data_IF_019822308213
#
_entry.id   IF_019822308213
#
_cell.length_a   1.000
_cell.length_b   1.000
_cell.length_c   1.000
_cell.angle_alpha   90.00
_cell.angle_beta   90.00
_cell.angle_gamma   90.00
#
_symmetry.space_group_name_H-M   'P 1'
#
loop_
_entity.id
_entity.type
_entity.pdbx_description
1 polymer ?
#
# COMPACT_ATOMS: atom_id res chain seq x y z
N UNK A 1 5.94 -6.10 -4.05
CA UNK A 1 4.92 -5.31 -3.55
C UNK A 1 5.06 -4.55 -2.42
N UNK A 2 4.32 -3.82 -2.24
CA UNK A 2 4.09 -2.58 -0.79
C UNK A 2 3.10 -2.87 0.17
N UNK A 3 3.06 -2.81 1.55
CA UNK A 3 1.82 -3.15 2.77
C UNK A 3 1.79 -1.76 2.94
N UNK A 4 0.82 -1.73 3.03
CA UNK A 4 -0.19 -1.03 3.52
C UNK A 4 -0.48 -1.14 4.76
N UNK A 5 -0.16 0.46 5.93
CA UNK A 5 -0.56 0.38 7.51
C UNK A 5 -1.31 1.70 7.51
N UNK A 6 -2.43 1.81 8.77
CA UNK A 6 -2.95 2.45 9.15
C UNK A 6 -3.36 2.30 10.80
N UNK A 7 -2.74 3.46 11.19
CA UNK A 7 -2.74 3.64 12.74
C UNK A 7 -1.96 2.17 13.09
N UNK A 8 -1.58 1.58 12.90
CA UNK A 8 -0.73 0.39 13.61
C UNK A 8 -1.44 -0.78 13.29
N UNK A 9 -2.25 -0.81 12.03
CA UNK A 9 -3.07 -1.69 11.39
C UNK A 9 -2.60 -2.00 10.10
N UNK A 10 -2.53 -3.74 9.56
CA UNK A 10 -2.34 -3.16 8.00
C UNK A 10 -3.78 -3.49 7.53
N UNK A 11 -3.72 -2.83 6.55
CA UNK A 11 -4.67 -2.55 5.80
C UNK A 11 -4.74 -2.80 4.42
N UNK A 12 -3.34 -3.54 4.15
CA UNK A 12 -3.40 -4.54 2.82
C UNK A 12 -2.11 -4.45 1.79
N UNK A 13 -2.47 -4.60 0.77
CA UNK A 13 -1.11 -4.78 -0.28
C UNK A 13 -1.04 -4.34 -1.40
N UNK A 14 -0.46 -3.61 -2.07
CA UNK A 14 -0.30 -2.69 -3.36
C UNK A 14 0.55 -3.42 -3.73
N UNK A 15 0.64 -4.32 -5.18
CA UNK A 15 1.33 -4.75 -5.94
C UNK A 15 1.19 -4.03 -7.59
N UNK A 16 2.97 -3.85 -7.73
CA UNK A 16 3.18 -3.43 -9.41
C UNK A 16 3.67 -4.42 -10.00
N UNK A 17 3.08 -5.18 -10.81
CA UNK A 17 3.72 -6.03 -11.36
C UNK A 17 4.37 -5.92 -12.82
N UNK A 18 5.40 -6.28 -13.20
CA UNK A 18 5.96 -5.76 -14.44
C UNK A 18 5.26 -6.21 -15.55
N UNK A 19 4.82 -6.37 -15.36
CA UNK A 19 3.16 -6.86 -16.69
C UNK A 19 2.25 -6.49 -15.97
N UNK A 20 0.97 -5.79 -16.77
CA UNK A 20 -0.65 -6.00 -16.08
C UNK A 20 -0.66 -4.64 -15.07
N UNK A 21 -1.65 -5.18 -14.89
CA UNK A 21 -2.40 -4.19 -14.23
C UNK A 21 -1.90 -3.93 -12.56
N UNK A 22 -1.68 -2.52 -12.46
CA UNK A 22 -1.04 -2.73 -10.63
C UNK A 22 -2.22 -3.18 -9.78
N UNK A 23 -2.58 -3.42 -8.31
CA UNK A 23 -2.81 -4.64 -7.88
C UNK A 23 -3.62 -3.89 -6.67
N UNK A 24 -4.97 -3.75 -5.53
CA UNK A 24 -4.63 -3.42 -4.56
C UNK A 24 -5.30 -4.71 -3.97
N UNK A 25 -4.77 -5.01 -2.61
CA UNK A 25 -5.53 -6.49 -1.89
C UNK A 25 -5.64 -5.79 -0.23
N UNK A 26 -6.80 -5.51 0.26
CA UNK A 26 -7.37 -5.30 0.91
C UNK A 26 -6.87 -6.53 2.15
N UNK A 27 -5.81 -6.54 3.34
CA UNK A 27 -6.03 -7.64 3.95
C UNK A 27 -7.33 -8.01 4.63
N UNK A 28 -7.41 -9.43 5.19
CA UNK A 28 -8.68 -10.19 5.22
C UNK A 28 -9.15 -9.26 7.02
N UNK A 29 -7.91 -9.04 7.63
CA UNK A 29 -8.29 -8.80 9.22
C UNK A 29 -8.48 -7.29 9.26
N UNK A 30 -8.13 -6.60 8.26
CA UNK A 30 -8.56 -4.94 8.33
C UNK A 30 -10.22 -5.20 7.66
N UNK A 31 -10.93 -5.88 6.43
CA UNK A 31 -12.36 -5.92 6.21
C UNK A 31 -12.88 -6.40 7.27
N UNK A 32 -12.56 -7.52 7.86
CA UNK A 32 -13.43 -7.81 9.17
C UNK A 32 -13.38 -7.27 10.30
N UNK A 33 -12.42 -6.12 10.30
CA UNK A 33 -11.94 -5.63 11.40
C UNK A 33 -13.32 -4.35 11.96
N UNK A 34 -13.82 -3.68 13.09
CA UNK A 34 -14.89 -3.32 13.28
C UNK A 34 -13.94 -1.44 13.19
N UNK A 35 -12.93 -1.31 12.90
CA UNK A 35 -12.14 0.03 12.59
C UNK A 35 -11.61 0.11 10.93
N UNK A 36 -11.94 -1.25 10.54
CA UNK A 36 -12.08 -1.27 9.15
C UNK A 36 -12.36 -0.13 8.13
N UNK A 37 -12.05 0.57 8.16
CA UNK A 37 -12.53 1.15 6.23
C UNK A 37 -11.95 1.07 5.21
N UNK A 38 -12.38 1.21 3.82
CA UNK A 38 -11.99 1.63 2.64
C UNK A 38 -11.31 2.81 2.51
N UNK A 39 -9.80 2.45 2.14
CA UNK A 39 -8.87 3.83 2.05
C UNK A 39 -9.24 4.95 0.69
N UNK A 40 -10.62 4.25 -0.12
CA UNK A 40 -10.99 5.21 -1.15
C UNK A 40 -12.29 4.77 -1.27
N UNK A 41 -13.48 6.03 -1.44
CA UNK A 41 -14.46 5.43 -1.92
C UNK A 41 -14.59 5.37 -3.53
N UNK A 42 -13.14 5.28 -4.52
CA UNK A 42 -13.13 4.59 -5.23
C UNK A 42 -12.56 2.59 -5.60
N UNK A 43 -12.22 2.80 -4.26
CA UNK A 43 -11.89 1.04 -3.60
C UNK A 43 -12.65 0.53 -1.99
N UNK A 44 -14.30 0.35 -2.53
CA UNK A 44 -14.78 -0.10 -1.61
C UNK A 44 -14.10 -1.20 -1.50
N UNK A 45 -14.94 -1.92 -0.43
CA UNK A 45 -14.96 -3.60 0.00
C UNK A 45 -15.65 -4.06 -0.92
N UNK A 46 -15.29 -5.14 -1.92
CA UNK A 46 -15.57 -5.94 -2.60
C UNK A 46 -16.33 -7.12 -2.17
N UNK A 47 -17.17 -7.87 -2.86
CA UNK A 47 -17.22 -9.11 -2.13
C UNK A 47 -15.76 -10.23 -2.53
N UNK A 48 -15.52 -11.07 -1.60
CA UNK A 48 -15.07 -11.94 -1.38
C UNK A 48 -13.58 -10.90 -1.05
N UNK A 49 -13.28 -9.97 -0.79
CA UNK A 49 -12.47 -8.96 -0.72
C UNK A 49 -11.26 -9.23 -2.17
N UNK A 50 -11.87 -9.41 -3.13
CA UNK A 50 -10.70 -9.24 -4.53
C UNK A 50 -10.16 -8.35 -4.76
N UNK A 51 -8.68 -8.42 -5.48
CA UNK A 51 -8.08 -7.64 -5.64
C UNK A 51 -8.84 -6.44 -6.58
N UNK A 52 -8.56 -5.60 -5.97
CA UNK A 52 -8.90 -4.05 -6.96
C UNK A 52 -7.58 -3.63 -7.76
N UNK A 53 -8.03 -3.45 -9.31
CA UNK A 53 -7.22 -3.39 -10.33
C UNK A 53 -7.08 -2.51 -11.48
N UNK A 54 -6.48 -1.83 -12.10
CA UNK A 54 -6.62 -0.78 -13.24
C UNK A 54 -6.91 0.49 -12.37
N UNK A 55 -7.14 1.61 -13.29
CA UNK A 55 -7.27 2.95 -13.50
C UNK A 55 -7.07 3.12 -11.78
N UNK A 56 -8.32 2.81 -11.02
CA UNK A 56 -8.96 3.05 -9.47
C UNK A 56 -8.09 3.12 -8.94
N UNK A 57 -6.99 2.08 -9.16
CA UNK A 57 -5.71 1.94 -8.04
C UNK A 57 -4.69 2.76 -8.55
N UNK A 58 -4.59 2.50 -9.50
CA UNK A 58 -3.16 3.80 -10.15
C UNK A 58 -3.36 5.68 -9.21
N UNK A 59 -5.08 5.83 -10.40
CA UNK A 59 -5.70 7.20 -9.93
C UNK A 59 -5.30 7.68 -8.26
N UNK A 60 -5.67 6.39 -7.31
CA UNK A 60 -5.50 6.52 -5.64
C UNK A 60 -3.95 6.31 -5.53
N UNK A 61 -3.33 6.07 -5.81
CA UNK A 61 -1.91 6.06 -5.35
C UNK A 61 -1.27 6.94 -6.40
N UNK A 62 -1.22 7.45 -7.56
CA UNK A 62 -1.38 8.84 -8.25
C UNK A 62 -1.26 10.28 -7.47
N UNK A 63 -2.76 10.43 -6.60
CA UNK A 63 -2.94 11.23 -5.76
C UNK A 63 -2.17 11.18 -4.52
N UNK A 64 -1.04 10.59 -4.53
CA UNK A 64 -0.33 10.10 -3.11
C UNK A 64 0.74 9.96 -3.34
N UNK A 65 1.25 10.18 -4.80
CA UNK A 65 2.20 10.46 -5.34
C UNK A 65 3.32 12.05 -5.63
N UNK A 66 2.17 13.23 -6.02
CA UNK A 66 2.32 14.13 -6.04
C UNK A 66 3.32 15.27 -5.08
N UNK A 67 2.64 14.98 -3.44
CA UNK A 67 3.33 15.61 -2.49
C UNK A 67 4.27 14.85 -1.95
N UNK A 68 4.85 14.05 -2.26
CA UNK A 68 5.89 13.01 -1.35
C UNK A 68 6.97 12.92 -2.04
N UNK A 69 7.70 13.73 -2.79
CA UNK A 69 8.79 13.88 -3.79
C UNK A 69 10.05 14.48 -2.20
N UNK A 70 9.22 15.16 -1.45
CA UNK A 70 10.46 15.63 -0.28
C UNK A 70 10.16 14.88 1.39
N UNK A 71 11.50 13.96 1.44
CA UNK A 71 11.76 14.07 2.68
C UNK A 71 11.59 12.41 3.30
N UNK A 72 12.88 11.50 2.97
CA UNK A 72 13.94 10.58 4.01
C UNK A 72 14.72 10.12 3.52
N UNK A 73 15.86 10.13 3.68
CA UNK A 73 17.05 9.58 3.81
C UNK A 73 16.73 8.43 4.79
N UNK A 74 17.27 7.33 4.33
CA UNK A 74 17.34 5.62 5.49
C UNK A 74 15.98 5.21 5.71
N UNK A 75 16.07 4.07 5.11
CA UNK A 75 14.80 3.01 5.46
C UNK A 75 13.43 3.46 5.33
N UNK A 76 13.21 3.09 3.92
CA UNK A 76 11.34 3.59 3.95
C UNK A 76 10.54 4.99 3.50
N UNK A 77 10.05 5.06 2.04
CA UNK A 77 9.02 5.83 2.03
C UNK A 77 7.53 5.71 2.87
N UNK A 78 7.33 6.90 3.42
CA UNK A 78 6.11 6.53 4.41
C UNK A 78 4.99 7.71 3.80
N UNK A 79 4.43 7.02 3.89
CA UNK A 79 3.10 8.10 2.60
C UNK A 79 2.42 8.68 3.59
N UNK A 80 1.76 10.27 3.81
CA UNK A 80 0.97 10.62 4.84
C UNK A 80 -0.48 11.67 4.53
N UNK A 81 -1.98 11.08 4.64
CA UNK A 81 -2.43 11.52 3.87
C UNK A 81 -3.57 12.31 5.27
N UNK A 82 -3.71 13.65 5.19
CA UNK A 82 -4.68 13.71 6.75
C UNK A 82 -6.10 13.99 6.95
N UNK A 83 -6.50 12.81 7.74
CA UNK A 83 -7.37 12.60 8.60
C UNK A 83 -7.71 11.31 9.54
N UNK A 84 -6.80 10.71 8.83
CA UNK A 84 -6.76 8.79 9.43
C UNK A 84 -5.00 9.10 8.48
N UNK A 85 -4.41 8.64 9.35
CA UNK A 85 -2.80 8.44 8.63
C UNK A 85 -2.45 7.06 8.28
N UNK A 86 -3.11 6.89 6.48
CA UNK A 86 -2.32 5.78 6.07
C UNK A 86 -0.61 6.32 5.39
N UNK A 87 0.31 5.01 5.62
CA UNK A 87 1.28 5.01 5.93
C UNK A 87 1.82 3.96 5.05
N UNK A 88 2.20 3.97 3.60
CA UNK A 88 2.29 2.79 2.41
C UNK A 88 4.04 2.66 2.80
N UNK A 89 4.20 1.47 3.16
CA UNK A 89 5.59 0.88 3.18
C UNK A 89 5.76 0.09 2.67
N UNK A 90 7.45 0.52 2.29
CA UNK A 90 8.54 -0.59 1.15
C UNK A 90 8.84 -1.33 2.23
N UNK A 91 8.02 -2.94 2.15
CA UNK A 91 9.16 -3.22 2.82
C UNK A 91 10.03 -4.15 1.77
N UNK A 92 11.52 -4.26 1.88
CA UNK A 92 12.49 -4.31 1.06
C UNK A 92 12.64 -5.91 1.14
N UNK A 93 11.40 -6.76 1.23
CA UNK A 93 12.02 -8.17 1.02
C UNK A 93 13.23 -8.62 0.66
N UNK A 94 14.40 -8.65 1.74
CA UNK A 94 15.74 -9.11 1.65
C UNK A 94 15.29 -10.45 1.15
N UNK A 95 14.92 -10.43 0.23
CA UNK A 95 15.80 -11.64 -0.72
C UNK A 95 17.40 -11.41 -1.23
N UNK A 96 18.13 -11.77 -0.79
CA UNK A 96 19.26 -11.64 -1.02
C UNK A 96 19.98 -10.63 -2.35
N UNK A 97 21.01 -10.10 -1.84
CA UNK A 97 22.03 -10.06 -1.97
C UNK A 97 22.96 -8.77 -1.31
N UNK A 98 23.41 -9.08 0.10
CA UNK A 98 24.29 -8.35 1.12
C UNK A 98 24.99 -9.57 1.91
N UNK A 99 25.44 -10.96 1.42
CA UNK A 99 26.50 -11.45 1.93
C UNK A 99 27.86 -11.19 1.24
N UNK A 100 28.79 -10.97 2.29
CA UNK A 100 29.64 -10.41 1.95
C UNK A 100 30.55 -11.47 0.19
N UNK A 101 31.32 -10.16 -0.26
CA UNK A 101 32.69 -10.55 -0.61
C UNK A 101 33.91 -11.05 0.48
N UNK A 102 33.92 -12.16 0.70
CA UNK A 102 34.74 -12.85 0.72
C UNK A 102 35.02 -14.17 0.02
#
# INVERSE_FOLDING_TARGET
SLSIWSNGARVGEWTIPARGDMQLQYDKAWVQSRLGRPLSLSLPFNLENQPHKGEKVLNYFDNLLPDSEASSSRGGKTYRQTRDSVQVLWYMEKRSTLGAMQ
#
